data_IF_991579080245
#
_entry.id   IF_991579080245
#
_cell.length_a   1.000
_cell.length_b   1.000
_cell.length_c   1.000
_cell.angle_alpha   90.00
_cell.angle_beta   90.00
_cell.angle_gamma   90.00
#
_symmetry.space_group_name_H-M   'P 1'
#
loop_
_entity.id
_entity.type
_entity.pdbx_description
1 polymer ?
#
# COMPACT_ATOMS: atom_id res chain seq x y z
N UNK A 1 -13.11 -7.99 0.43
CA UNK A 1 -12.04 -8.76 -0.47
C UNK A 1 -11.23 -9.70 -0.55
N UNK A 2 -10.26 -8.92 0.69
CA UNK A 2 -8.99 -9.43 1.37
C UNK A 2 -8.69 -9.82 2.72
N UNK A 3 -9.32 -10.87 2.39
CA UNK A 3 -9.61 -11.59 4.46
C UNK A 3 -8.07 -11.98 4.72
N UNK A 4 -7.23 -11.62 5.54
CA UNK A 4 -6.64 -11.43 6.34
C UNK A 4 -6.94 -12.12 7.77
N UNK A 5 -6.16 -13.28 8.53
CA UNK A 5 -6.58 -13.30 9.82
C UNK A 5 -5.77 -12.75 10.56
N UNK A 6 -4.55 -12.26 10.17
CA UNK A 6 -3.33 -11.87 11.03
C UNK A 6 -2.59 -10.75 10.17
N UNK A 7 -1.66 -10.10 10.40
CA UNK A 7 -0.95 -9.22 10.14
C UNK A 7 0.40 -9.78 9.79
N UNK A 8 0.86 -9.16 8.24
CA UNK A 8 1.54 -9.94 7.22
C UNK A 8 2.58 -9.08 6.92
N UNK A 9 3.85 -9.60 6.91
CA UNK A 9 4.93 -8.40 5.11
C UNK A 9 5.10 -9.57 4.65
N UNK A 10 5.41 -8.94 3.67
CA UNK A 10 5.88 -9.71 2.46
C UNK A 10 6.77 -9.06 1.35
N UNK A 11 8.02 -9.58 0.14
CA UNK A 11 8.96 -9.01 -0.25
C UNK A 11 8.08 -8.64 -1.75
N UNK A 12 8.45 -7.46 -1.99
CA UNK A 12 7.92 -7.29 -3.68
C UNK A 12 9.25 -7.41 -4.74
N UNK A 13 8.96 -7.36 -5.68
CA UNK A 13 10.29 -7.53 -6.76
C UNK A 13 11.20 -6.64 -6.66
N UNK A 14 11.42 -5.27 -6.19
CA UNK A 14 12.13 -4.04 -5.85
C UNK A 14 13.00 -4.73 -4.73
N UNK A 15 12.66 -5.45 -3.85
CA UNK A 15 13.20 -5.91 -2.69
C UNK A 15 12.94 -5.35 -1.62
N UNK A 16 11.57 -4.20 -1.79
CA UNK A 16 11.62 -3.68 -0.33
C UNK A 16 10.49 -4.68 0.26
N UNK A 17 9.97 -4.21 1.35
CA UNK A 17 8.93 -5.11 2.54
C UNK A 17 7.52 -4.48 2.22
N UNK A 18 6.72 -5.16 1.93
CA UNK A 18 5.25 -4.05 2.33
C UNK A 18 4.20 -5.05 3.25
N UNK A 19 3.61 -4.29 4.46
CA UNK A 19 2.56 -4.61 4.86
C UNK A 19 1.08 -4.97 4.63
N UNK A 20 0.94 -6.23 4.99
CA UNK A 20 -0.87 -5.89 4.84
C UNK A 20 -1.20 -6.07 6.57
N UNK A 21 -2.18 -5.13 6.75
CA UNK A 21 -2.92 -5.59 8.19
C UNK A 21 -3.72 -5.17 8.37
N UNK A 22 -4.59 -6.39 8.71
CA UNK A 22 -6.31 -6.48 9.08
C UNK A 22 -6.73 -5.52 10.32
N UNK A 23 -7.64 -4.69 9.89
CA UNK A 23 -8.28 -3.83 11.35
C UNK A 23 -9.57 -3.46 10.86
N UNK A 24 -10.53 -3.57 11.83
CA UNK A 24 -11.75 -2.87 11.92
C UNK A 24 -12.62 -3.76 10.37
N UNK A 25 -12.23 -5.10 10.08
CA UNK A 25 -12.54 -5.75 9.01
C UNK A 25 -12.44 -5.36 7.73
N UNK A 26 -11.44 -3.92 7.81
CA UNK A 26 -10.80 -4.09 6.72
C UNK A 26 -9.24 -4.49 6.63
N UNK A 27 -8.49 -4.10 5.52
CA UNK A 27 -7.40 -4.21 5.44
C UNK A 27 -6.57 -3.03 4.82
N UNK A 28 -5.62 -2.68 5.64
CA UNK A 28 -4.21 -1.84 5.00
C UNK A 28 -3.32 -2.33 3.67
N UNK A 29 -2.61 -1.67 3.52
CA UNK A 29 -1.40 -2.00 2.70
C UNK A 29 -0.45 -0.94 2.67
N UNK A 30 0.74 -1.51 2.79
CA UNK A 30 1.56 -0.28 2.57
C UNK A 30 3.18 -0.86 2.52
N UNK A 31 3.97 -0.29 2.54
CA UNK A 31 3.77 1.39 1.98
C UNK A 31 4.94 2.05 0.66
N UNK A 32 4.84 3.16 -0.32
CA UNK A 32 5.64 3.70 -1.03
C UNK A 32 6.71 4.20 -0.65
N UNK A 33 8.05 4.68 -1.24
CA UNK A 33 8.91 5.41 -0.69
C UNK A 33 9.49 6.07 -2.78
N UNK A 34 9.03 7.53 -2.23
CA UNK A 34 8.73 8.17 -3.52
C UNK A 34 9.71 9.46 -3.03
N UNK A 35 10.68 10.56 -3.53
CA UNK A 35 11.14 11.45 -3.61
C UNK A 35 9.54 12.60 -3.54
N UNK A 36 9.89 13.23 -2.57
CA UNK A 36 9.10 14.12 -2.29
C UNK A 36 9.15 15.33 -1.90
N UNK A 37 8.92 16.79 -3.26
CA UNK A 37 9.29 18.04 -3.31
C UNK A 37 8.05 19.31 -3.03
N UNK A 38 7.17 18.85 -2.93
CA UNK A 38 5.26 19.19 -2.48
C UNK A 38 5.42 19.71 -1.05
N UNK A 39 4.44 20.42 -0.94
CA UNK A 39 4.08 21.02 0.51
C UNK A 39 3.48 19.66 1.47
N UNK A 40 4.49 19.30 2.41
CA UNK A 40 4.17 18.38 2.99
C UNK A 40 2.90 18.43 4.09
N UNK A 41 2.54 19.44 4.44
CA UNK A 41 1.29 19.72 4.72
C UNK A 41 0.06 18.92 4.09
N UNK A 42 0.02 18.53 2.29
CA UNK A 42 -0.93 18.38 2.03
C UNK A 42 -0.64 17.05 1.00
N UNK A 43 0.01 15.48 1.68
CA UNK A 43 0.67 14.83 0.63
C UNK A 43 -0.55 14.17 -0.14
N UNK A 44 -0.49 13.58 -0.92
CA UNK A 44 -1.43 12.52 -1.51
C UNK A 44 -1.17 11.46 -2.30
N UNK A 45 -2.08 10.46 -2.03
CA UNK A 45 -1.34 9.12 -2.91
C UNK A 45 -1.71 9.58 -4.67
N UNK A 46 -0.84 9.05 -5.02
CA UNK A 46 -0.63 9.44 -6.43
C UNK A 46 -1.39 7.90 -7.25
N UNK A 47 -1.46 8.02 -8.38
CA UNK A 47 -2.17 6.77 -9.42
C UNK A 47 -1.31 5.69 -9.45
N UNK A 48 0.37 6.31 -9.28
CA UNK A 48 1.62 5.36 -9.28
C UNK A 48 1.35 4.46 -8.08
N UNK A 49 1.51 5.03 -6.88
CA UNK A 49 1.05 4.72 -5.23
C UNK A 49 0.18 3.84 -5.61
N UNK A 50 -1.06 3.80 -5.75
CA UNK A 50 -1.98 2.91 -5.66
C UNK A 50 -1.72 1.48 -6.79
N UNK A 51 -1.16 2.18 -7.92
CA UNK A 51 -0.72 0.90 -8.65
C UNK A 51 0.33 -0.11 -7.99
N UNK A 52 1.26 0.49 -7.47
CA UNK A 52 2.39 -0.21 -7.16
C UNK A 52 2.07 -1.35 -5.82
N UNK A 53 1.10 -0.63 -5.02
CA UNK A 53 0.30 -1.28 -3.68
C UNK A 53 -0.63 -2.52 -4.36
N UNK A 54 -1.44 -2.28 -5.34
CA UNK A 54 -2.17 -3.22 -6.17
C UNK A 54 -1.37 -4.10 -6.78
N UNK A 55 -0.55 -4.29 -7.58
CA UNK A 55 0.53 -5.29 -8.00
C UNK A 55 1.59 -5.55 -7.14
N UNK A 56 1.81 -5.60 -6.01
CA UNK A 56 2.69 -5.77 -4.62
C UNK A 56 1.47 -7.03 -4.30
N UNK A 57 0.16 -6.40 -4.14
CA UNK A 57 -0.82 -7.86 -3.40
C UNK A 57 -1.00 -8.61 -4.23
N UNK A 58 -1.19 -8.24 -5.79
CA UNK A 58 -1.26 -9.20 -6.67
C UNK A 58 -0.27 -10.13 -7.08
N UNK A 59 0.84 -9.82 -6.80
CA UNK A 59 2.35 -10.80 -6.62
C UNK A 59 1.96 -12.06 -5.81
N UNK A 60 2.08 -11.08 -4.91
CA UNK A 60 2.13 -12.47 -3.34
C UNK A 60 0.94 -13.09 -3.23
N UNK A 61 -0.49 -12.15 -3.63
CA UNK A 61 -2.11 -12.96 -3.78
C UNK A 61 -2.51 -12.83 -5.07
N UNK A 62 -1.79 -13.99 -5.76
CA UNK A 62 -2.44 -13.82 -7.32
C UNK A 62 -3.96 -14.37 -7.50
N UNK A 63 -4.54 -14.86 -6.63
CA UNK A 63 -5.93 -15.30 -6.27
C UNK A 63 -6.82 -14.06 -5.63
N UNK A 64 -6.51 -12.98 -5.57
CA UNK A 64 -7.29 -11.86 -4.43
C UNK A 64 -7.62 -11.46 -5.67
N UNK A 65 -6.80 -11.07 -6.69
CA UNK A 65 -7.40 -10.02 -7.79
C UNK A 65 -7.65 -8.99 -7.52
N UNK A 66 -7.37 -7.85 -6.73
CA UNK A 66 -7.31 -6.26 -6.48
C UNK A 66 -7.44 -5.39 -6.99
N UNK A 67 -8.32 -4.89 -7.55
CA UNK A 67 -8.33 -3.22 -8.55
C UNK A 67 -9.13 -1.98 -7.78
N UNK A 68 -8.94 -1.11 -8.91
CA UNK A 68 -8.53 0.66 -7.79
C UNK A 68 -10.43 0.29 -7.20
N UNK A 69 -11.32 -0.31 -7.85
CA UNK A 69 -12.04 -0.17 -7.39
C UNK A 69 -12.75 -0.95 -5.60
N UNK A 70 -11.71 -1.63 -5.32
CA UNK A 70 -11.65 -2.10 -4.11
C UNK A 70 -10.87 -0.92 -3.00
N UNK A 71 -10.90 0.01 -3.64
CA UNK A 71 -10.30 1.05 -2.48
C UNK A 71 -10.98 1.45 -1.72
N UNK A 72 -11.36 1.44 -0.60
CA UNK A 72 -12.40 2.60 -0.18
C UNK A 72 -11.59 3.87 0.68
N UNK A 73 -10.29 3.85 0.99
CA UNK A 73 -10.12 4.80 1.24
C UNK A 73 -8.12 5.12 1.04
N UNK A 74 -7.50 6.15 1.22
CA UNK A 74 -6.16 6.39 1.48
C UNK A 74 -5.60 7.24 2.41
N UNK A 75 -4.13 7.18 2.22
CA UNK A 75 -3.93 8.29 3.08
C UNK A 75 -2.10 8.29 2.91
N UNK A 76 -1.51 9.68 2.87
CA UNK A 76 0.12 9.45 2.56
C UNK A 76 0.74 10.43 3.86
N UNK A 77 2.02 10.13 3.92
CA UNK A 77 2.62 11.06 4.47
C UNK A 77 4.10 10.90 4.43
N UNK A 78 4.70 12.27 5.10
CA UNK A 78 6.41 12.30 4.29
C UNK A 78 7.17 12.09 5.77
N UNK A 79 8.22 11.33 4.90
CA UNK A 79 8.95 10.74 6.41
C UNK A 79 10.58 12.22 6.33
N UNK A 80 10.84 12.82 7.13
CA UNK A 80 11.41 13.51 7.64
C UNK A 80 13.07 12.73 7.80
N UNK A 81 14.10 12.56 6.53
CA UNK A 81 15.46 11.63 6.72
C UNK A 81 16.22 13.10 6.79
N UNK A 82 17.22 13.17 7.76
CA UNK A 82 18.87 13.53 7.97
C UNK A 82 19.70 13.15 7.25
#
# INVERSE_FOLDING_TARGET
RFPLGQAIYFDTPDRRMVFAIPRDGKTYVGTTDTFYNDDAALPKMTKEDSKYIIDAINYMFPTVKITENDIESSWAGVRPLI
#
